data_IF_338696023741
#
_entry.id   IF_338696023741
#
_cell.length_a   1.000
_cell.length_b   1.000
_cell.length_c   1.000
_cell.angle_alpha   90.00
_cell.angle_beta   90.00
_cell.angle_gamma   90.00
#
_symmetry.space_group_name_H-M   'P 1'
#
loop_
_entity.id
_entity.type
_entity.pdbx_description
1 polymer ?
#
# COMPACT_ATOMS: atom_id res chain seq x y z
N UNK A 1 -3.81 -2.95 21.01
CA UNK A 1 -4.14 -2.49 21.40
C UNK A 1 -5.49 -1.63 22.00
N UNK A 2 -6.15 -2.88 22.14
CA UNK A 2 -7.74 -2.79 22.25
C UNK A 2 -7.82 -2.24 23.41
N UNK A 3 -9.32 -1.31 24.02
CA UNK A 3 -9.47 -0.68 24.82
C UNK A 3 -8.98 0.60 24.94
N UNK A 4 -7.97 1.02 24.24
CA UNK A 4 -7.10 2.09 24.16
C UNK A 4 -7.62 3.53 23.41
N UNK A 5 -8.68 3.26 22.99
CA UNK A 5 -10.09 4.56 22.43
C UNK A 5 -9.62 5.94 22.71
N UNK A 6 -8.60 6.58 23.77
CA UNK A 6 -8.44 7.94 23.94
C UNK A 6 -6.64 8.08 23.97
N UNK A 7 -6.21 6.91 23.15
CA UNK A 7 -4.80 6.91 23.52
C UNK A 7 -4.21 7.93 21.80
N UNK A 8 -3.71 9.24 22.58
CA UNK A 8 -3.31 10.32 21.86
C UNK A 8 -1.97 10.21 21.41
N UNK A 9 -0.89 9.83 21.98
CA UNK A 9 0.40 9.66 21.96
C UNK A 9 0.67 8.03 21.85
N UNK A 10 1.69 7.26 20.98
CA UNK A 10 2.04 6.29 20.90
C UNK A 10 3.70 6.01 20.30
N UNK A 11 4.89 6.13 21.37
CA UNK A 11 5.80 5.62 21.38
C UNK A 11 6.35 4.28 21.35
N UNK A 12 6.95 3.56 20.30
CA UNK A 12 7.14 2.11 20.77
C UNK A 12 8.43 1.62 19.49
N UNK A 13 9.28 2.49 18.89
CA UNK A 13 10.63 2.53 18.12
C UNK A 13 11.55 1.40 19.55
N UNK A 14 12.44 0.96 19.23
CA UNK A 14 13.21 -0.47 19.58
C UNK A 14 12.35 -1.44 20.13
N UNK A 15 11.43 -2.33 19.86
CA UNK A 15 10.58 -2.99 20.58
C UNK A 15 10.93 -4.56 19.46
N UNK A 16 10.92 -4.82 18.79
CA UNK A 16 11.43 -5.84 17.48
C UNK A 16 9.85 -6.07 17.06
N UNK A 17 8.91 -5.17 16.95
CA UNK A 17 7.52 -5.36 16.41
C UNK A 17 7.64 -5.96 15.26
N UNK A 18 7.15 -7.10 14.68
CA UNK A 18 6.55 -7.37 13.08
C UNK A 18 4.98 -6.66 12.63
N UNK A 19 4.04 -6.58 14.22
CA UNK A 19 2.84 -6.33 13.67
C UNK A 19 2.78 -5.47 14.89
N UNK A 20 1.24 -3.92 14.78
CA UNK A 20 0.32 -3.45 15.77
C UNK A 20 -0.53 -3.13 15.12
N UNK A 21 -1.86 -3.49 15.79
CA UNK A 21 -3.31 -3.29 15.29
C UNK A 21 -3.50 -1.81 16.40
N UNK A 22 -3.80 -0.69 15.38
CA UNK A 22 -4.18 0.61 15.79
C UNK A 22 -5.82 0.88 15.77
N UNK A 23 -6.64 -0.36 15.15
CA UNK A 23 -7.78 0.29 14.40
C UNK A 23 -8.49 0.80 15.69
N UNK A 24 -8.06 0.07 16.92
CA UNK A 24 -9.46 0.80 18.01
C UNK A 24 -8.84 1.97 18.61
N UNK A 25 -7.73 2.85 17.96
CA UNK A 25 -6.56 3.97 18.93
C UNK A 25 -7.19 4.80 17.80
N UNK A 26 -8.34 5.24 16.90
CA UNK A 26 -8.92 6.26 16.41
C UNK A 26 -8.13 8.07 17.01
N UNK A 27 -7.75 7.90 17.89
CA UNK A 27 -7.74 9.42 18.54
C UNK A 27 -6.28 9.53 18.38
N UNK A 28 -5.17 8.74 17.70
CA UNK A 28 -3.75 8.80 17.71
C UNK A 28 -3.76 9.77 16.69
N UNK A 29 -2.67 11.35 17.39
CA UNK A 29 -1.98 12.31 16.85
C UNK A 29 -0.58 12.18 16.64
N UNK A 30 0.37 11.54 17.54
CA UNK A 30 1.34 11.29 17.07
C UNK A 30 1.85 10.06 17.58
N UNK A 31 2.73 9.19 16.52
CA UNK A 31 3.20 8.17 16.31
C UNK A 31 4.16 7.72 15.91
N UNK A 32 5.44 7.30 16.84
CA UNK A 32 6.73 6.97 16.59
C UNK A 32 7.02 5.33 16.66
N UNK A 33 7.05 4.87 15.72
CA UNK A 33 7.52 3.32 15.09
C UNK A 33 8.77 3.09 15.11
N UNK A 34 9.66 3.90 14.66
CA UNK A 34 10.89 3.95 13.54
C UNK A 34 12.01 5.06 14.80
N UNK A 35 12.83 5.17 14.15
CA UNK A 35 14.14 5.43 15.52
C UNK A 35 14.81 6.61 14.76
N UNK A 36 15.15 7.87 14.57
CA UNK A 36 15.46 8.91 13.85
C UNK A 36 16.69 8.80 14.26
N UNK A 37 17.47 8.22 15.38
CA UNK A 37 18.59 8.22 16.33
C UNK A 37 19.75 6.97 16.18
N UNK A 38 19.21 6.06 15.83
CA UNK A 38 19.90 5.15 15.67
C UNK A 38 20.73 4.23 14.70
N UNK A 39 21.75 4.54 14.27
CA UNK A 39 22.92 3.74 13.62
C UNK A 39 23.20 2.64 14.50
N UNK A 40 22.88 2.06 15.76
CA UNK A 40 23.19 1.57 16.99
C UNK A 40 22.30 0.59 17.23
N UNK A 41 21.06 0.51 17.14
CA UNK A 41 19.89 -0.80 17.66
C UNK A 41 19.81 -1.41 16.81
N UNK A 42 20.31 -3.10 16.77
CA UNK A 42 20.23 -4.04 16.18
C UNK A 42 18.47 -4.69 16.74
N UNK A 43 17.98 -4.03 17.37
CA UNK A 43 16.01 -3.76 17.67
C UNK A 43 15.55 -3.04 17.08
N UNK A 44 15.68 -2.58 15.89
CA UNK A 44 14.35 -1.83 15.16
C UNK A 44 13.18 -2.72 15.12
N UNK A 45 12.43 -2.25 15.22
CA UNK A 45 10.88 -2.81 14.61
C UNK A 45 10.73 -3.51 13.39
N UNK A 46 10.34 -4.57 13.20
CA UNK A 46 10.07 -5.89 11.70
C UNK A 46 8.82 -5.31 10.87
N UNK A 47 8.32 -4.52 10.60
CA UNK A 47 6.94 -4.10 9.89
C UNK A 47 7.22 -4.40 8.31
N UNK A 48 6.47 -5.16 8.10
CA UNK A 48 6.67 -5.08 6.37
C UNK A 48 5.60 -4.54 5.54
N UNK A 49 4.30 -4.84 6.66
CA UNK A 49 3.25 -3.75 6.02
C UNK A 49 2.75 -2.63 7.16
N UNK A 50 2.30 -2.07 7.23
CA UNK A 50 1.20 -0.68 8.37
C UNK A 50 0.19 -0.33 7.82
N UNK A 51 -1.08 -0.65 8.73
CA UNK A 51 -2.00 -0.27 8.89
C UNK A 51 -2.67 1.27 9.68
N UNK A 52 -2.79 2.33 8.85
CA UNK A 52 -2.92 3.27 9.13
C UNK A 52 -4.46 3.79 8.94
N UNK A 53 -5.18 2.88 8.56
CA UNK A 53 -6.73 3.42 7.39
C UNK A 53 -7.56 3.67 8.20
N UNK A 54 -7.38 3.72 9.82
CA UNK A 54 -8.47 4.01 10.90
C UNK A 54 -8.36 4.93 11.66
N UNK A 55 -6.97 5.67 11.13
CA UNK A 55 -5.80 6.73 12.10
C UNK A 55 -6.00 8.28 11.56
N UNK A 56 -6.79 8.58 10.90
CA UNK A 56 -7.08 9.70 10.20
C UNK A 56 -6.40 10.93 10.85
N UNK A 57 -6.02 10.75 11.85
CA UNK A 57 -5.76 11.81 12.55
C UNK A 57 -4.07 12.26 13.04
N UNK A 58 -3.20 11.44 12.72
CA UNK A 58 -2.27 11.52 13.06
C UNK A 58 -1.78 12.61 12.34
N UNK A 59 -0.98 13.42 12.89
CA UNK A 59 -0.24 14.90 12.91
C UNK A 59 1.26 14.66 12.30
N UNK A 60 1.71 13.77 13.23
CA UNK A 60 3.02 13.68 13.45
C UNK A 60 3.12 11.78 13.27
N UNK A 61 4.23 11.72 12.40
CA UNK A 61 4.27 10.21 12.20
C UNK A 61 5.83 10.20 11.85
N UNK A 62 6.13 8.73 12.35
CA UNK A 62 7.84 8.60 12.38
C UNK A 62 8.23 7.00 12.16
N UNK A 63 8.49 6.33 10.57
CA UNK A 63 8.67 5.13 10.45
C UNK A 63 10.40 5.35 9.93
N UNK A 64 11.37 5.90 10.42
CA UNK A 64 12.49 6.04 10.09
C UNK A 64 13.63 4.73 10.53
N UNK A 65 14.07 4.31 9.99
CA UNK A 65 15.01 2.79 9.94
C UNK A 65 14.01 1.89 10.32
N UNK A 66 13.00 1.41 9.40
CA UNK A 66 12.39 0.14 9.44
C UNK A 66 12.76 0.15 7.88
N UNK A 67 13.49 -1.07 7.67
CA UNK A 67 14.18 -1.57 6.25
C UNK A 67 13.53 -2.41 5.38
N UNK A 68 12.51 -2.80 6.27
CA UNK A 68 11.45 -4.15 6.13
C UNK A 68 10.21 -3.45 5.36
N UNK A 69 9.79 -2.37 5.52
CA UNK A 69 8.68 -1.67 5.45
C UNK A 69 8.72 -1.23 3.88
N UNK A 70 7.66 -1.50 3.87
CA UNK A 70 7.53 -1.38 1.98
C UNK A 70 6.11 -0.45 2.13
N UNK A 71 4.50 -0.75 2.38
CA UNK A 71 3.39 -0.51 2.18
C UNK A 71 3.23 0.45 3.72
N UNK A 72 2.59 1.69 3.51
CA UNK A 72 1.93 2.08 4.91
C UNK A 72 0.47 2.90 4.54
N UNK A 73 -0.90 1.61 4.74
CA UNK A 73 -2.24 1.79 4.29
C UNK A 73 -2.55 3.61 5.05
N UNK A 74 -3.23 4.24 4.76
CA UNK A 74 -3.21 5.67 5.12
C UNK A 74 -4.87 5.65 4.35
N UNK A 75 -5.37 7.22 5.38
CA UNK A 75 -6.91 7.38 4.93
C UNK A 75 -6.64 8.65 3.52
N UNK A 76 -5.43 8.87 3.34
CA UNK A 76 -5.46 10.05 2.55
C UNK A 76 -3.92 10.27 2.52
N UNK A 77 -3.53 9.72 1.29
CA UNK A 77 -2.63 9.52 0.47
C UNK A 77 -1.98 10.94 0.21
N UNK A 78 -2.46 12.16 -0.42
CA UNK A 78 -2.27 13.27 -0.22
C UNK A 78 -1.59 13.63 0.90
N UNK A 79 -2.41 14.07 1.77
CA UNK A 79 -2.21 14.53 3.47
C UNK A 79 -0.62 13.49 3.65
N UNK A 80 -0.67 12.04 3.74
CA UNK A 80 0.45 11.72 4.07
C UNK A 80 1.53 11.88 3.68
N UNK A 81 1.72 11.92 2.34
CA UNK A 81 2.76 12.60 1.65
C UNK A 81 3.33 13.60 1.65
N UNK A 82 2.68 14.85 2.02
CA UNK A 82 3.02 15.87 2.22
C UNK A 82 3.16 16.78 3.69
N UNK A 83 2.60 15.50 4.61
CA UNK A 83 3.19 15.98 6.08
C UNK A 83 4.28 14.58 6.93
N UNK A 84 4.53 13.59 5.82
CA UNK A 84 4.82 12.97 6.80
C UNK A 84 6.21 12.15 5.95
N UNK A 85 6.74 12.92 4.41
CA UNK A 85 7.87 12.22 3.45
C UNK A 85 9.04 12.30 4.07
N UNK A 86 9.37 13.07 5.46
CA UNK A 86 10.38 13.48 5.59
C UNK A 86 10.69 12.61 6.75
N UNK A 87 9.98 11.69 7.72
CA UNK A 87 9.97 11.05 8.71
C UNK A 87 9.89 9.24 8.40
N UNK A 88 9.85 9.18 7.51
CA UNK A 88 9.64 7.77 6.09
C UNK A 88 10.92 7.42 5.97
N UNK A 89 11.44 6.13 5.55
CA UNK A 89 12.66 5.47 4.41
C UNK A 89 12.53 5.64 2.85
N UNK A 90 13.51 6.05 1.86
CA UNK A 90 13.10 6.28 0.82
C UNK A 90 12.32 4.79 0.13
N UNK A 91 12.11 3.60 0.65
CA UNK A 91 11.66 2.64 0.33
C UNK A 91 9.89 2.13 0.71
N UNK A 92 9.31 3.41 1.56
CA UNK A 92 8.25 3.04 1.95
C UNK A 92 7.14 4.01 1.02
N UNK A 93 5.88 2.95 0.51
CA UNK A 93 4.95 4.20 -0.10
C UNK A 93 3.73 4.53 0.60
N UNK A 94 3.13 5.10 0.53
CA UNK A 94 1.58 5.26 0.91
C UNK A 94 0.67 4.58 0.19
N UNK A 95 -0.19 3.94 0.40
CA UNK A 95 -1.44 3.26 -0.44
C UNK A 95 -2.90 3.12 0.57
N UNK A 96 -3.87 3.07 -0.44
CA UNK A 96 -5.48 3.17 0.29
C UNK A 96 -5.70 1.60 0.61
N UNK A 97 -4.98 0.64 -0.14
CA UNK A 97 -4.66 -0.93 0.26
C UNK A 97 -3.49 -1.47 -0.07
N UNK A 98 -2.93 -1.85 1.27
CA UNK A 98 -1.23 -2.30 0.79
C UNK A 98 -1.52 -4.06 0.98
N UNK A 99 -2.94 -4.50 0.78
CA UNK A 99 -2.85 -5.80 -0.04
C UNK A 99 -3.59 -5.93 -1.23
N UNK A 100 -3.25 -5.05 -1.77
CA UNK A 100 -3.42 -5.39 -3.28
C UNK A 100 -2.63 -5.92 -3.69
N UNK A 101 -2.42 -7.66 -3.54
CA UNK A 101 -1.42 -7.91 -4.29
C UNK A 101 -1.65 -7.86 -6.12
N UNK A 102 -0.94 -6.86 -6.85
CA UNK A 102 -0.72 -6.95 -8.00
C UNK A 102 -1.32 -8.01 -8.62
N UNK A 103 -2.32 -8.01 -9.29
CA UNK A 103 -2.81 -8.86 -9.88
C UNK A 103 -1.55 -10.09 -10.90
N UNK A 104 -1.10 -10.84 -10.65
CA UNK A 104 -0.23 -10.91 -11.19
C UNK A 104 -0.90 -11.53 -13.12
N UNK A 105 -0.45 -10.16 -13.64
CA UNK A 105 -0.31 -10.45 -15.16
C UNK A 105 0.06 -11.92 -14.85
N UNK A 106 -1.07 -13.17 -15.20
CA UNK A 106 -1.21 -14.35 -15.82
C UNK A 106 -0.39 -14.23 -17.36
N UNK A 107 1.24 -14.49 -17.42
CA UNK A 107 0.91 -14.36 -18.71
C UNK A 107 -0.02 -15.51 -19.63
N UNK A 108 -1.06 -14.78 -19.88
CA UNK A 108 -1.96 -15.72 -21.07
C UNK A 108 -1.09 -15.81 -21.89
N UNK A 109 -0.75 -17.24 -22.25
CA UNK A 109 0.19 -17.75 -23.49
C UNK A 109 -0.51 -17.34 -24.16
N UNK A 110 -0.26 -16.56 -25.60
CA UNK A 110 -1.18 -15.89 -26.60
C UNK A 110 -1.51 -16.79 -27.85
N UNK A 111 -1.60 -17.72 -27.16
CA UNK A 111 -1.73 -18.87 -28.29
C UNK A 111 -3.68 -19.31 -28.09
N UNK A 112 -4.30 -18.86 -26.69
CA UNK A 112 -5.73 -18.89 -26.90
C UNK A 112 -6.14 -17.66 -26.89
N UNK A 113 -5.75 -16.87 -27.78
CA UNK A 113 -6.71 -15.62 -28.21
C UNK A 113 -7.43 -15.48 -28.85
N UNK A 114 -8.85 -15.38 -29.16
CA UNK A 114 -9.88 -15.62 -30.07
C UNK A 114 -9.44 -13.89 -30.38
N UNK A 115 -10.10 -13.06 -29.86
CA UNK A 115 -10.22 -11.92 -30.15
C UNK A 115 -10.18 -10.56 -29.27
N UNK A 116 -10.10 -9.39 -29.61
CA UNK A 116 -10.47 -8.56 -28.72
C UNK A 116 -11.20 -6.96 -29.37
N UNK A 117 -12.02 -6.59 -27.74
CA UNK A 117 -13.16 -5.69 -28.33
C UNK A 117 -12.75 -4.64 -27.22
N UNK A 118 -13.17 -3.69 -28.00
CA UNK A 118 -13.38 -2.00 -26.85
C UNK A 118 -14.64 -2.25 -26.36
N UNK A 119 -14.67 -0.91 -25.51
CA UNK A 119 -15.79 -0.96 -24.36
C UNK A 119 -17.26 -1.00 -25.32
N UNK A 120 -17.59 -0.77 -26.50
CA UNK A 120 -18.83 -0.77 -27.42
C UNK A 120 -18.75 -2.16 -28.04
N UNK A 121 -18.01 -2.98 -27.81
CA UNK A 121 -17.97 -4.72 -28.13
C UNK A 121 -17.20 -4.52 -29.80
N UNK A 122 -16.93 -3.85 -30.12
CA UNK A 122 -16.60 -3.57 -31.40
C UNK A 122 -15.04 -4.29 -31.82
N UNK A 123 -15.05 -5.29 -32.87
CA UNK A 123 -13.87 -5.47 -33.06
C UNK A 123 -12.33 -4.28 -32.51
N UNK A 124 -11.21 -4.33 -32.47
CA UNK A 124 -10.47 -3.82 -32.30
C UNK A 124 -9.05 -4.18 -32.00
N UNK A 125 -7.85 -4.04 -32.10
CA UNK A 125 -6.65 -4.05 -32.61
C UNK A 125 -5.87 -3.60 -31.02
N UNK A 126 -4.02 -4.02 -30.46
CA UNK A 126 -3.54 -3.00 -29.76
C UNK A 126 -3.92 -1.65 -29.70
N UNK A 127 -4.61 -1.31 -29.00
CA UNK A 127 -4.58 0.37 -28.76
C UNK A 127 -4.64 0.84 -27.93
N UNK A 128 -2.85 2.10 -27.66
CA UNK A 128 -3.00 2.44 -26.10
C UNK A 128 -4.04 3.90 -25.76
N UNK A 129 -4.06 3.17 -24.38
CA UNK A 129 -4.70 4.54 -23.69
C UNK A 129 -6.12 3.79 -23.79
N UNK A 130 -7.09 2.90 -24.14
CA UNK A 130 -7.76 2.61 -24.53
C UNK A 130 -8.00 1.04 -23.78
N UNK A 131 -9.37 1.18 -22.98
CA UNK A 131 -9.88 0.06 -22.35
C UNK A 131 -10.03 -1.21 -22.97
N UNK A 132 -9.84 -2.54 -23.50
CA UNK A 132 -9.85 -3.99 -24.45
C UNK A 132 -10.19 -3.98 -23.44
N UNK A 133 -10.71 -5.20 -23.86
CA UNK A 133 -11.87 -6.69 -23.65
C UNK A 133 -10.77 -7.85 -24.55
N UNK A 134 -9.83 -8.83 -24.05
CA UNK A 134 -9.26 -10.31 -24.51
C UNK A 134 -10.09 -11.33 -24.19
N UNK A 135 -10.88 -11.61 -25.12
CA UNK A 135 -11.39 -12.92 -25.57
C UNK A 135 -10.94 -14.27 -25.58
N UNK A 136 -10.79 -15.42 -24.71
CA UNK A 136 -9.60 -16.66 -25.35
C UNK A 136 -10.66 -18.19 -25.13
N UNK A 137 -9.62 -19.03 -25.18
CA UNK A 137 -10.60 -20.11 -25.65
C UNK A 137 -10.96 -20.74 -24.59
N UNK A 138 -11.23 -20.88 -23.50
CA UNK A 138 -10.82 -21.24 -22.12
C UNK A 138 -12.41 -20.74 -21.69
N UNK A 139 -12.75 -19.44 -22.54
CA UNK A 139 -14.55 -18.20 -21.94
C UNK A 139 -13.55 -17.44 -21.10
N UNK A 140 -12.90 -17.46 -20.63
CA UNK A 140 -12.18 -16.34 -19.71
C UNK A 140 -11.82 -15.46 -20.47
N UNK A 141 -12.36 -13.89 -20.29
CA UNK A 141 -12.18 -12.87 -20.50
C UNK A 141 -11.39 -11.73 -19.49
N UNK A 142 -10.17 -10.96 -20.02
CA UNK A 142 -9.57 -10.17 -19.23
C UNK A 142 -9.65 -8.47 -19.73
N UNK A 143 -9.65 -7.56 -18.98
CA UNK A 143 -9.92 -6.29 -19.49
C UNK A 143 -8.55 -5.55 -18.93
N UNK A 144 -7.70 -5.31 -20.10
CA UNK A 144 -6.34 -4.43 -20.20
C UNK A 144 -6.66 -2.93 -20.28
N UNK A 145 -5.68 -2.33 -20.32
CA UNK A 145 -5.39 -0.59 -20.66
C UNK A 145 -4.19 -0.92 -20.86
N UNK A 146 -3.64 -0.61 -22.59
CA UNK A 146 -1.84 -0.71 -22.25
C UNK A 146 -2.21 0.85 -22.52
N UNK A 147 -0.15 0.93 -21.50
CA UNK A 147 -0.35 3.09 -21.47
C UNK A 147 1.03 2.63 -22.55
N UNK A 148 1.28 4.28 -22.74
CA UNK A 148 2.71 4.45 -23.63
C UNK A 148 3.58 4.67 -22.56
#
# INVERSE_FOLDING_TARGET
LDGNYNLNWLTCYNNDLSNIDLSYCPNIEILNLGNLFSQISNYNNDFSILDLSSNCNILSFNSSNLPNLSCIEVCNITTSTNNWNLTIDSQHYFSLDCNFTAIEEKEVKSDNLLFIRDIYGRESFREYNTVLFYFYQDGSIQKKIILE
#
